data_IF_969746551683
#
_entry.id   IF_969746551683
#
_cell.length_a   1.000
_cell.length_b   1.000
_cell.length_c   1.000
_cell.angle_alpha   90.00
_cell.angle_beta   90.00
_cell.angle_gamma   90.00
#
_symmetry.space_group_name_H-M   'P 1'
#
loop_
_entity.id
_entity.type
_entity.pdbx_description
1 polymer ?
#
# COMPACT_ATOMS: atom_id res chain seq x y z
N UNK A 1 9.43 -16.15 55.71
CA UNK A 1 8.31 -14.76 55.69
C UNK A 1 7.62 -15.61 54.61
N UNK A 2 6.30 -15.93 55.81
CA UNK A 2 5.30 -16.54 55.14
C UNK A 2 3.90 -15.74 54.63
N UNK A 3 3.43 -15.95 53.30
CA UNK A 3 2.32 -15.16 52.92
C UNK A 3 1.37 -16.50 52.73
N UNK A 4 0.17 -15.98 53.78
CA UNK A 4 -1.09 -16.78 54.22
C UNK A 4 -2.29 -16.38 53.54
N UNK A 5 -2.42 -17.86 53.23
CA UNK A 5 -3.17 -18.28 52.31
C UNK A 5 -4.85 -17.93 53.16
N UNK A 6 -5.52 -17.04 51.83
CA UNK A 6 -7.15 -16.98 52.89
C UNK A 6 -8.25 -17.23 51.65
N UNK A 7 -8.62 -18.01 52.38
CA UNK A 7 -10.13 -19.24 51.62
C UNK A 7 -10.95 -18.17 51.62
N UNK A 8 -11.70 -18.39 50.31
CA UNK A 8 -13.04 -17.22 50.77
C UNK A 8 -14.07 -18.61 50.25
N UNK A 9 -15.54 -18.49 50.97
CA UNK A 9 -16.46 -19.49 50.85
C UNK A 9 -17.39 -19.18 49.37
N UNK A 10 -17.85 -20.40 48.69
CA UNK A 10 -18.64 -20.69 48.10
C UNK A 10 -20.20 -20.40 48.52
N UNK A 11 -21.02 -19.64 48.16
CA UNK A 11 -22.41 -19.18 48.66
C UNK A 11 -22.88 -20.15 47.24
N UNK A 12 -23.66 -20.73 47.50
CA UNK A 12 -24.62 -21.50 46.37
C UNK A 12 -26.02 -20.60 46.57
N UNK A 13 -26.66 -19.89 45.65
CA UNK A 13 -27.78 -19.26 45.49
C UNK A 13 -28.54 -20.45 44.43
N UNK A 14 -29.88 -20.80 44.71
CA UNK A 14 -30.48 -21.42 43.54
C UNK A 14 -31.32 -20.67 43.22
N UNK A 15 -31.31 -20.71 41.75
CA UNK A 15 -32.59 -19.88 40.94
C UNK A 15 -33.69 -21.04 40.50
N UNK A 16 -34.63 -20.77 40.94
CA UNK A 16 -36.08 -21.65 40.47
C UNK A 16 -36.19 -21.34 38.94
N UNK A 17 -37.07 -22.19 38.41
CA UNK A 17 -36.66 -22.16 37.07
C UNK A 17 -38.39 -22.06 37.13
N UNK A 18 -39.21 -20.90 36.73
CA UNK A 18 -40.33 -20.49 36.08
C UNK A 18 -40.58 -20.90 34.70
N UNK A 19 -41.64 -21.92 34.76
CA UNK A 19 -42.01 -22.25 32.82
C UNK A 19 -43.07 -21.05 32.72
N UNK A 20 -42.53 -20.60 31.62
CA UNK A 20 -43.65 -19.83 31.11
C UNK A 20 -43.99 -20.03 29.67
N UNK A 21 -45.41 -20.99 29.45
CA UNK A 21 -45.99 -21.15 28.27
C UNK A 21 -46.37 -20.04 27.42
N UNK A 22 -45.83 -20.25 26.04
CA UNK A 22 -46.49 -19.61 25.28
C UNK A 22 -46.86 -19.61 24.25
N UNK A 23 -48.03 -19.08 23.59
CA UNK A 23 -49.38 -19.61 22.96
C UNK A 23 -48.61 -19.34 21.51
N UNK A 24 -48.81 -20.54 20.73
CA UNK A 24 -48.91 -20.89 19.19
C UNK A 24 -49.27 -19.74 18.13
N UNK A 25 -49.06 -18.67 17.62
CA UNK A 25 -49.34 -17.92 16.76
C UNK A 25 -49.37 -18.45 15.35
N UNK A 26 -50.34 -19.05 14.79
CA UNK A 26 -50.21 -19.64 13.43
C UNK A 26 -50.10 -18.54 12.40
N UNK A 27 -48.96 -18.83 11.69
CA UNK A 27 -48.59 -17.20 10.57
C UNK A 27 -49.44 -18.15 9.87
N UNK A 28 -50.46 -16.86 9.18
CA UNK A 28 -50.85 -16.25 7.91
C UNK A 28 -49.67 -16.10 6.65
N UNK A 29 -49.87 -17.35 5.62
CA UNK A 29 -49.40 -16.61 4.52
C UNK A 29 -49.29 -15.79 4.12
N UNK A 30 -48.06 -14.48 3.85
CA UNK A 30 -48.43 -13.43 3.28
C UNK A 30 -48.55 -13.18 1.52
N UNK A 31 -49.67 -12.59 1.21
CA UNK A 31 -49.52 -12.35 -0.28
C UNK A 31 -48.11 -12.05 -1.02
N UNK A 32 -47.49 -13.02 -1.67
CA UNK A 32 -46.40 -12.77 -3.16
C UNK A 32 -46.46 -11.34 -3.27
N UNK A 33 -45.49 -10.16 -2.81
CA UNK A 33 -45.50 -8.96 -3.35
C UNK A 33 -44.64 -9.23 -5.16
N UNK A 34 -44.98 -8.59 -6.10
CA UNK A 34 -43.93 -8.28 -7.04
C UNK A 34 -42.69 -8.09 -6.61
N UNK A 35 -41.71 -8.43 -6.82
CA UNK A 35 -40.32 -8.14 -7.07
C UNK A 35 -40.21 -6.82 -7.58
N UNK A 36 -39.38 -5.37 -6.90
CA UNK A 36 -39.28 -4.05 -6.89
C UNK A 36 -38.15 -4.49 -8.02
N UNK A 37 -38.45 -4.12 -9.54
CA UNK A 37 -37.46 -3.70 -10.17
C UNK A 37 -35.84 -2.71 -9.58
N UNK A 38 -34.63 -3.22 -9.82
CA UNK A 38 -33.48 -2.42 -9.52
C UNK A 38 -34.03 -0.94 -9.97
N UNK A 39 -33.37 -0.26 -8.98
CA UNK A 39 -33.40 1.42 -9.13
C UNK A 39 -32.18 1.41 -10.29
N UNK A 40 -31.90 2.57 -11.67
CA UNK A 40 -31.13 2.36 -11.90
C UNK A 40 -30.29 3.34 -11.49
N UNK A 41 -28.86 3.03 -11.32
CA UNK A 41 -27.81 3.48 -10.34
C UNK A 41 -27.87 5.46 -10.82
N UNK A 42 -28.20 5.98 -9.73
CA UNK A 42 -28.00 7.29 -9.94
C UNK A 42 -26.49 7.90 -9.16
N UNK A 43 -25.72 8.03 -10.13
CA UNK A 43 -24.56 8.38 -9.79
C UNK A 43 -24.71 9.74 -8.96
N UNK A 44 -24.08 9.45 -7.56
CA UNK A 44 -23.95 10.30 -6.34
C UNK A 44 -22.92 11.45 -6.67
N UNK A 45 -23.13 12.76 -6.69
CA UNK A 45 -22.19 13.25 -6.78
C UNK A 45 -21.11 13.23 -5.51
N UNK A 46 -19.82 13.03 -5.82
CA UNK A 46 -18.98 13.43 -3.87
C UNK A 46 -18.10 11.96 -3.77
N UNK A 47 -18.20 11.18 -4.66
CA UNK A 47 -17.07 9.75 -4.68
C UNK A 47 -15.93 10.56 -5.08
N UNK A 48 -14.71 10.79 -4.21
CA UNK A 48 -13.77 10.55 -5.04
C UNK A 48 -13.54 9.11 -5.37
N UNK A 49 -13.57 9.06 -6.78
CA UNK A 49 -13.16 7.50 -7.72
C UNK A 49 -11.45 7.76 -7.80
N UNK A 50 -10.90 6.35 -6.93
CA UNK A 50 -9.44 6.79 -6.82
C UNK A 50 -9.02 7.02 -8.35
N UNK A 51 -8.52 7.77 -8.59
CA UNK A 51 -7.83 8.41 -9.49
C UNK A 51 -7.55 6.70 -10.62
N UNK A 52 -7.98 6.95 -11.39
CA UNK A 52 -7.35 5.94 -12.40
C UNK A 52 -5.95 5.79 -12.98
N UNK A 53 -5.04 4.67 -12.64
CA UNK A 53 -4.03 4.71 -12.96
C UNK A 53 -3.42 5.19 -13.98
N UNK A 54 -2.74 6.51 -14.22
CA UNK A 54 -2.41 7.03 -15.67
C UNK A 54 -2.14 6.00 -16.53
N UNK A 55 -2.43 6.57 -17.87
CA UNK A 55 -2.68 6.03 -19.33
C UNK A 55 -1.06 5.58 -19.46
N UNK A 56 -0.67 4.12 -19.48
CA UNK A 56 0.51 3.06 -19.85
C UNK A 56 0.93 4.16 -21.21
N UNK A 57 2.17 4.72 -21.30
CA UNK A 57 2.52 4.82 -22.42
C UNK A 57 3.74 3.70 -23.17
N UNK A 58 4.12 3.38 -22.24
CA UNK A 58 5.09 2.22 -22.91
C UNK A 58 5.85 1.41 -21.86
N UNK A 59 6.15 0.10 -22.01
CA UNK A 59 6.83 -0.68 -21.18
C UNK A 59 8.17 -0.96 -21.22
N UNK A 60 9.02 -1.68 -20.36
CA UNK A 60 10.51 -1.52 -20.91
C UNK A 60 10.50 -2.65 -19.75
N UNK A 61 10.34 -3.52 -19.76
CA UNK A 61 10.69 -5.32 -18.84
C UNK A 61 9.58 -4.97 -17.70
N UNK A 62 9.54 -5.32 -16.36
CA UNK A 62 9.06 -4.56 -15.62
C UNK A 62 8.68 -3.77 -15.33
N UNK A 63 9.23 -2.33 -15.80
CA UNK A 63 8.85 -1.24 -15.59
C UNK A 63 8.03 -0.48 -17.14
N UNK A 64 7.16 0.62 -16.06
CA UNK A 64 5.91 0.89 -17.18
C UNK A 64 6.19 2.70 -17.11
N UNK A 65 5.98 3.16 -18.02
CA UNK A 65 6.09 4.47 -18.47
C UNK A 65 4.54 5.10 -18.49
N UNK A 66 4.05 5.47 -17.02
CA UNK A 66 2.89 6.26 -17.13
C UNK A 66 3.11 7.61 -17.34
N UNK A 67 1.77 8.04 -17.77
CA UNK A 67 1.97 9.66 -17.81
C UNK A 67 -0.28 9.73 -18.06
N UNK A 68 0.31 11.23 -17.35
CA UNK A 68 -1.60 11.53 -16.23
C UNK A 68 -1.22 13.13 -16.90
N UNK A 69 -2.35 13.76 -16.81
CA UNK A 69 -2.59 15.17 -17.11
C UNK A 69 -3.21 15.63 -15.61
N UNK A 70 -2.60 15.98 -14.43
CA UNK A 70 -3.53 16.30 -13.02
C UNK A 70 -4.76 17.58 -13.38
N UNK A 71 -5.82 17.75 -12.94
CA UNK A 71 -6.59 18.61 -12.89
C UNK A 71 -5.72 19.95 -12.71
N UNK A 72 -5.89 20.57 -13.30
CA UNK A 72 -5.49 22.40 -13.62
C UNK A 72 -3.29 22.10 -13.88
N UNK A 73 -3.07 20.85 -14.10
CA UNK A 73 -2.16 21.08 -14.81
C UNK A 73 -1.58 21.36 -16.24
N UNK A 74 -0.81 22.28 -16.63
CA UNK A 74 -0.60 22.77 -17.82
C UNK A 74 0.09 21.82 -18.84
N UNK A 75 0.86 21.01 -18.73
CA UNK A 75 1.58 20.15 -19.50
C UNK A 75 1.10 18.18 -18.63
N UNK A 76 1.13 17.34 -19.01
CA UNK A 76 1.34 16.05 -18.99
C UNK A 76 2.70 16.03 -18.12
N UNK A 77 2.54 14.86 -16.93
CA UNK A 77 3.84 14.63 -16.34
C UNK A 77 3.67 13.17 -16.54
N UNK A 78 5.38 12.50 -16.84
CA UNK A 78 4.80 11.34 -16.67
C UNK A 78 6.40 10.69 -15.67
N UNK A 79 6.06 9.63 -15.35
CA UNK A 79 6.56 8.69 -14.25
C UNK A 79 7.08 7.22 -15.16
N UNK A 80 8.04 6.74 -14.43
CA UNK A 80 8.73 5.44 -14.63
C UNK A 80 8.26 5.04 -13.22
N UNK A 81 7.73 3.58 -13.47
CA UNK A 81 6.77 3.35 -12.43
C UNK A 81 7.18 1.17 -12.82
N UNK A 82 7.17 0.84 -11.25
CA UNK A 82 7.23 -0.78 -11.09
C UNK A 82 6.32 -0.96 -9.58
N UNK A 83 5.55 -1.37 -9.72
CA UNK A 83 4.75 -2.29 -8.54
C UNK A 83 4.92 -3.37 -8.04
N UNK A 84 6.15 -3.54 -6.97
CA UNK A 84 6.65 -5.59 -6.52
C UNK A 84 6.04 -5.70 -5.40
N UNK A 85 6.02 -7.01 -5.21
CA UNK A 85 5.02 -7.23 -4.02
C UNK A 85 6.40 -8.47 -3.97
N UNK A 86 6.50 -8.11 -2.18
CA UNK A 86 7.29 -9.57 -1.22
C UNK A 86 6.80 -11.01 -1.66
N UNK A 87 7.84 -11.46 -2.01
CA UNK A 87 7.62 -12.91 -2.12
C UNK A 87 7.12 -13.99 -0.99
N UNK A 88 7.52 -13.27 0.08
CA UNK A 88 7.07 -14.45 1.02
C UNK A 88 5.85 -13.46 2.15
N UNK A 89 5.58 -12.32 1.50
CA UNK A 89 4.37 -11.39 2.25
C UNK A 89 3.63 -10.57 0.96
N UNK A 90 2.77 -11.73 0.68
CA UNK A 90 1.64 -11.05 -0.60
C UNK A 90 1.13 -9.37 -0.03
N UNK A 91 1.15 -9.17 1.35
CA UNK A 91 0.74 -7.85 1.84
C UNK A 91 1.41 -6.68 2.15
N UNK A 92 2.51 -7.42 1.44
CA UNK A 92 4.06 -6.26 1.53
C UNK A 92 4.38 -5.99 0.49
N UNK A 93 3.57 -4.99 -0.25
CA UNK A 93 4.25 -4.19 -1.46
C UNK A 93 5.14 -3.06 -1.50
N UNK A 94 5.62 -2.74 -2.26
CA UNK A 94 5.72 -1.33 -3.00
C UNK A 94 5.84 -0.57 -4.27
N UNK A 95 5.32 0.52 -4.11
CA UNK A 95 5.18 0.96 -5.84
C UNK A 95 6.89 2.16 -5.66
N UNK A 96 7.75 1.57 -6.49
CA UNK A 96 8.85 2.52 -6.89
C UNK A 96 8.49 3.14 -8.38
N UNK A 97 8.68 4.73 -8.05
CA UNK A 97 8.42 5.82 -9.07
C UNK A 97 9.67 6.92 -9.30
N UNK A 98 10.13 6.71 -10.58
CA UNK A 98 11.22 7.70 -10.97
C UNK A 98 10.22 8.94 -12.10
N UNK A 99 10.79 10.16 -11.54
CA UNK A 99 10.28 10.87 -12.25
C UNK A 99 11.27 12.00 -12.78
N UNK A 100 10.94 12.71 -14.03
CA UNK A 100 11.90 14.45 -13.97
C UNK A 100 10.57 15.16 -13.60
N UNK A 101 11.23 16.05 -12.47
CA UNK A 101 10.73 17.71 -12.29
C UNK A 101 10.06 18.77 -13.21
N UNK A 102 9.09 19.20 -12.95
CA UNK A 102 8.35 19.75 -14.34
C UNK A 102 9.65 20.93 -14.56
N UNK A 103 10.72 21.45 -14.14
CA UNK A 103 11.49 22.17 -14.71
C UNK A 103 12.97 21.35 -15.04
N UNK A 104 12.97 19.87 -15.23
CA UNK A 104 13.84 19.15 -15.52
C UNK A 104 15.53 18.97 -15.07
N UNK A 105 15.33 19.75 -14.10
CA UNK A 105 16.52 19.93 -13.03
C UNK A 105 16.70 18.91 -12.29
N UNK A 106 15.49 18.05 -12.01
CA UNK A 106 16.01 17.08 -10.65
C UNK A 106 15.07 15.63 -11.25
N UNK A 107 16.02 14.87 -10.63
CA UNK A 107 15.32 13.68 -10.50
C UNK A 107 14.81 13.08 -9.41
N UNK A 108 13.54 12.40 -9.43
CA UNK A 108 13.11 12.05 -8.19
C UNK A 108 13.29 10.59 -7.97
N UNK A 109 13.87 9.60 -7.17
CA UNK A 109 13.32 8.49 -7.04
C UNK A 109 12.44 8.35 -5.83
N UNK A 110 11.04 7.88 -5.64
CA UNK A 110 9.89 7.99 -4.71
C UNK A 110 9.52 6.41 -4.42
N UNK A 111 9.38 6.10 -3.34
CA UNK A 111 9.14 4.97 -3.38
C UNK A 111 7.91 4.70 -2.30
N UNK A 112 6.37 4.39 -2.79
CA UNK A 112 5.32 4.28 -1.66
C UNK A 112 5.78 2.78 -0.85
N UNK A 113 5.71 2.99 0.12
CA UNK A 113 5.70 1.53 0.94
C UNK A 113 4.23 1.57 1.95
N UNK A 114 4.28 0.16 2.36
CA UNK A 114 2.70 0.25 2.86
C UNK A 114 2.49 0.53 4.27
N UNK A 115 1.31 0.98 4.74
CA UNK A 115 1.31 1.24 6.12
C UNK A 115 1.53 0.30 7.33
N UNK A 116 1.92 0.64 8.50
CA UNK A 116 2.94 -0.29 9.72
C UNK A 116 4.27 -0.42 9.31
N UNK A 117 4.88 0.62 8.51
CA UNK A 117 6.53 0.58 8.12
C UNK A 117 7.09 1.13 9.73
N UNK A 118 8.06 0.80 10.36
CA UNK A 118 8.92 1.42 11.08
C UNK A 118 9.35 2.48 11.23
N UNK A 119 8.60 4.16 10.63
CA UNK A 119 9.49 5.24 10.06
C UNK A 119 10.58 5.46 10.57
N UNK A 120 11.02 5.86 12.24
CA UNK A 120 12.27 5.98 12.06
C UNK A 120 13.29 5.30 11.70
N UNK A 121 13.25 3.86 11.12
CA UNK A 121 14.33 3.14 10.56
C UNK A 121 14.65 3.81 9.33
N UNK A 122 13.50 4.10 8.53
CA UNK A 122 13.59 4.50 7.36
C UNK A 122 13.05 3.39 6.16
N UNK A 123 13.61 3.69 4.80
CA UNK A 123 13.72 2.78 3.96
C UNK A 123 14.57 2.62 3.06
N UNK A 124 15.37 1.21 3.72
CA UNK A 124 16.60 0.79 2.65
C UNK A 124 16.94 0.36 1.54
N UNK A 125 18.21 0.35 0.79
CA UNK A 125 17.76 0.51 -0.38
C UNK A 125 19.23 -0.23 -0.52
N UNK A 126 19.58 -1.58 -1.40
CA UNK A 126 20.67 -2.18 -1.75
C UNK A 126 20.73 -2.45 -3.19
N UNK A 127 21.52 -2.48 -4.09
CA UNK A 127 21.52 -3.03 -5.48
C UNK A 127 22.89 -3.70 -5.65
N UNK A 128 22.62 -5.32 -5.98
CA UNK A 128 23.19 -6.18 -6.56
C UNK A 128 23.71 -6.59 -5.00
N UNK A 129 23.18 -6.46 -3.63
CA UNK A 129 24.08 -7.09 -3.01
C UNK A 129 24.68 -5.77 -2.47
N UNK A 130 24.94 -5.09 -2.88
CA UNK A 130 25.98 -3.63 -2.39
C UNK A 130 25.12 -2.78 -1.28
N UNK A 131 24.89 -2.46 0.05
CA UNK A 131 24.32 -1.27 0.51
C UNK A 131 24.47 0.20 -0.44
N UNK A 132 23.55 0.70 -0.67
CA UNK A 132 23.58 1.91 -0.80
C UNK A 132 22.77 3.03 0.04
N UNK A 133 22.54 2.71 1.07
CA UNK A 133 22.01 3.45 2.49
C UNK A 133 20.50 3.35 2.57
N UNK A 134 20.37 4.53 2.72
CA UNK A 134 18.13 5.00 3.70
C UNK A 134 18.09 6.17 3.41
N UNK A 135 16.72 6.16 3.37
CA UNK A 135 15.76 7.43 2.59
C UNK A 135 15.17 7.00 4.15
N UNK A 136 14.61 8.17 4.41
CA UNK A 136 13.68 8.71 5.75
C UNK A 136 12.31 8.81 5.27
N UNK A 137 11.59 8.56 5.59
CA UNK A 137 9.61 8.85 5.22
C UNK A 137 9.25 9.85 5.22
N UNK A 138 9.43 10.68 4.61
CA UNK A 138 8.77 12.36 4.30
C UNK A 138 7.41 12.05 4.59
N UNK A 139 6.35 11.46 4.01
CA UNK A 139 5.07 11.41 5.05
C UNK A 139 4.58 10.04 4.56
N UNK A 140 2.94 9.95 5.06
CA UNK A 140 2.27 9.18 5.04
C UNK A 140 1.00 9.36 4.97
N UNK A 141 0.12 8.75 3.69
CA UNK A 141 -1.27 8.50 3.60
C UNK A 141 -2.34 7.88 3.92
N UNK A 142 -3.58 7.63 4.02
CA UNK A 142 -4.38 6.55 3.35
C UNK A 142 -3.76 5.16 2.71
N UNK A 143 -3.27 5.24 2.14
CA UNK A 143 -2.64 4.79 0.56
C UNK A 143 -1.15 4.24 1.15
N UNK A 144 -0.03 4.52 2.05
CA UNK A 144 1.02 4.56 2.82
C UNK A 144 1.89 5.79 2.87
N UNK A 145 3.40 5.03 3.26
CA UNK A 145 4.28 6.07 3.67
C UNK A 145 5.00 6.24 2.55
N UNK A 146 5.68 7.47 1.98
CA UNK A 146 6.53 7.35 1.00
C UNK A 146 8.15 8.59 1.55
N UNK A 147 8.73 7.56 0.83
CA UNK A 147 10.32 8.23 0.79
C UNK A 147 10.51 8.68 -0.61
N UNK A 148 11.43 9.57 -0.21
CA UNK A 148 11.83 10.23 -1.45
C UNK A 148 13.44 10.48 -1.05
N UNK A 149 14.08 10.98 -2.65
CA UNK A 149 15.19 10.73 -2.60
C UNK A 149 15.77 11.57 -4.54
N UNK A 150 16.35 12.66 -3.94
CA UNK A 150 17.03 12.95 -5.50
C UNK A 150 17.57 11.80 -5.92
N UNK A 151 17.64 11.60 -7.21
CA UNK A 151 18.27 10.64 -8.02
C UNK A 151 18.96 10.95 -8.78
N UNK A 152 20.55 11.10 -7.93
CA UNK A 152 21.97 12.10 -8.22
C UNK A 152 22.49 11.28 -9.23
N UNK A 153 23.62 11.86 -10.24
CA UNK A 153 23.88 10.63 -11.16
C UNK A 153 24.69 9.65 -10.75
N UNK A 154 25.16 9.28 -9.71
CA UNK A 154 25.95 8.26 -9.18
C UNK A 154 24.92 7.17 -9.16
N UNK A 155 23.77 7.62 -8.00
CA UNK A 155 22.58 6.67 -8.04
C UNK A 155 21.95 6.13 -9.39
N UNK A 156 21.73 6.99 -9.84
CA UNK A 156 20.76 6.95 -10.88
C UNK A 156 22.31 5.73 -12.25
N UNK A 157 23.30 5.99 -12.58
CA UNK A 157 23.81 4.84 -12.92
C UNK A 157 24.25 3.54 -12.36
N UNK A 158 23.89 3.81 -11.11
CA UNK A 158 23.88 2.33 -10.46
C UNK A 158 22.69 1.97 -11.08
N UNK A 159 21.34 2.31 -10.60
CA UNK A 159 20.07 1.99 -11.28
C UNK A 159 20.09 1.40 -12.72
N UNK A 160 21.01 1.96 -13.63
CA UNK A 160 20.75 1.78 -15.27
C UNK A 160 21.84 0.63 -15.17
N UNK A 161 22.72 0.34 -14.51
CA UNK A 161 24.26 -0.76 -14.70
C UNK A 161 23.34 -2.15 -13.59
N UNK A 162 22.62 -1.94 -13.11
CA UNK A 162 22.42 -3.14 -11.70
C UNK A 162 21.55 -3.74 -12.19
N UNK A 163 21.52 -5.18 -11.93
CA UNK A 163 20.58 -6.24 -12.53
C UNK A 163 19.29 -6.07 -11.36
N UNK A 164 19.17 -6.25 -9.97
CA UNK A 164 18.47 -5.96 -9.40
C UNK A 164 18.68 -4.79 -7.97
N UNK A 165 17.57 -4.03 -7.43
CA UNK A 165 17.48 -3.36 -6.18
C UNK A 165 16.83 -4.19 -5.91
N UNK A 166 16.85 -3.60 -3.63
CA UNK A 166 15.92 -4.51 -3.03
C UNK A 166 16.05 -3.56 -2.10
N UNK A 167 14.61 -2.98 -1.67
CA UNK A 167 14.38 -2.00 -1.23
C UNK A 167 13.80 -3.12 0.82
N UNK A 168 14.21 -2.25 1.49
CA UNK A 168 13.89 -3.04 2.81
C UNK A 168 13.58 -2.07 3.87
N UNK A 169 11.87 -2.39 3.93
CA UNK A 169 11.23 -1.85 4.71
C UNK A 169 11.35 -2.81 5.93
N UNK A 170 10.86 -1.88 7.42
CA UNK A 170 11.54 -2.50 9.03
C UNK A 170 10.10 -2.21 9.41
N UNK A 171 9.19 -3.66 9.78
CA UNK A 171 8.00 -3.00 10.53
C UNK A 171 8.36 -3.62 12.30
N UNK A 172 9.58 -3.92 12.73
CA UNK A 172 10.18 -3.75 14.27
C UNK A 172 11.43 -3.04 13.83
N UNK A 173 12.34 -3.13 15.19
CA UNK A 173 13.64 -2.83 14.51
C UNK A 173 14.64 -3.59 14.38
N UNK A 174 14.51 -5.09 14.39
CA UNK A 174 15.08 -6.12 14.28
C UNK A 174 14.73 -6.50 12.85
N UNK A 175 13.71 -6.46 12.37
CA UNK A 175 13.27 -7.17 11.02
C UNK A 175 13.10 -6.49 10.28
N UNK A 176 13.56 -6.70 9.12
CA UNK A 176 13.85 -5.92 7.47
C UNK A 176 13.11 -6.77 6.73
N UNK A 177 12.59 -6.60 5.90
CA UNK A 177 11.67 -7.46 4.45
C UNK A 177 12.04 -6.63 3.69
N UNK A 178 13.21 -7.11 2.93
CA UNK A 178 13.53 -7.17 1.67
C UNK A 178 12.73 -6.97 0.41
N UNK A 179 12.77 -6.34 -0.08
CA UNK A 179 11.17 -6.40 -1.92
C UNK A 179 12.39 -6.18 -2.87
N UNK A 180 13.00 -7.30 -3.66
CA UNK A 180 13.53 -7.44 -4.75
C UNK A 180 12.42 -6.71 -6.03
N UNK A 181 13.19 -5.24 -6.57
CA UNK A 181 13.10 -4.74 -7.85
C UNK A 181 13.96 -4.53 -8.85
N UNK A 182 12.93 -5.63 -9.93
CA UNK A 182 14.09 -5.77 -11.42
C UNK A 182 14.35 -4.65 -11.68
N UNK A 183 15.75 -4.66 -12.09
CA UNK A 183 16.77 -3.45 -12.90
C UNK A 183 16.52 -3.31 -14.78
N UNK A 184 16.11 -4.19 -14.82
CA UNK A 184 15.93 -5.14 -16.00
C UNK A 184 14.98 -4.34 -16.73
N UNK A 185 15.45 -3.31 -17.86
CA UNK A 185 14.44 -2.17 -18.62
C UNK A 185 14.32 -0.97 -17.90
N UNK A 186 14.72 -0.80 -16.88
CA UNK A 186 14.98 0.78 -15.93
C UNK A 186 15.52 1.71 -17.24
N UNK A 187 16.76 1.43 -17.50
CA UNK A 187 17.57 2.29 -18.01
C UNK A 187 16.76 2.73 -19.47
N UNK A 188 16.25 1.75 -20.22
CA UNK A 188 15.10 2.33 -21.39
C UNK A 188 14.30 2.94 -21.32
N UNK A 189 13.42 2.57 -19.80
CA UNK A 189 12.15 3.15 -19.43
C UNK A 189 12.75 4.58 -19.04
N UNK A 190 13.53 5.06 -18.13
CA UNK A 190 13.75 6.24 -18.09
C UNK A 190 14.55 6.96 -18.95
N UNK A 191 15.32 6.51 -20.23
CA UNK A 191 15.43 7.40 -21.39
C UNK A 191 14.00 7.64 -22.14
N UNK A 192 13.25 7.28 -21.88
CA UNK A 192 11.44 7.15 -22.91
C UNK A 192 10.71 8.13 -21.88
N UNK A 193 11.38 8.55 -20.72
CA UNK A 193 10.74 9.60 -19.79
C UNK A 193 11.27 10.96 -20.72
N UNK A 194 10.16 12.23 -20.89
CA UNK A 194 9.79 13.42 -21.66
C UNK A 194 10.67 14.05 -21.11
#
# INVERSE_FOLDING_TARGET
MGFRSLARPFLLTACIAAATTAPAFAQQPAPAQPSPTPPASQATPGQTQPQAPGNVRSNHGAWSVVCDKPAGASAEQCALMQNVIAEDRPEVGLSVVVLKTADRKSKILRVLAPLGVLLPNGLGLNVDGKDIGRAYFVRCFADGCYAEVVLEDELLKTFRSGASATFIVFQTPEEGIGIPVDLKGFAEGYDALP
#
